data_IF_528668782946
#
_entry.id   IF_528668782946
#
_cell.length_a   1.000
_cell.length_b   1.000
_cell.length_c   1.000
_cell.angle_alpha   90.00
_cell.angle_beta   90.00
_cell.angle_gamma   90.00
#
_symmetry.space_group_name_H-M   'P 1'
#
loop_
_entity.id
_entity.type
_entity.pdbx_description
1 polymer ?
#
# COMPACT_ATOMS: atom_id res chain seq x y z
N UNK A 1 -3.21 19.94 -13.93
CA UNK A 1 -2.91 20.24 -12.25
C UNK A 1 -1.75 18.93 -11.86
N UNK A 2 -0.96 19.55 -11.16
CA UNK A 2 0.31 18.35 -11.38
C UNK A 2 0.09 18.12 -9.74
N UNK A 3 0.41 16.54 -9.42
CA UNK A 3 -0.22 15.35 -8.27
C UNK A 3 0.99 15.48 -7.66
N UNK A 4 2.24 15.38 -8.61
CA UNK A 4 3.39 14.79 -7.63
C UNK A 4 4.77 15.92 -8.09
N UNK A 5 5.88 15.92 -7.23
CA UNK A 5 6.73 16.33 -6.94
C UNK A 5 7.60 16.36 -8.62
N UNK A 6 7.59 15.13 -8.47
CA UNK A 6 8.47 14.10 -10.03
C UNK A 6 8.05 14.77 -11.32
N UNK A 7 5.90 15.24 -11.27
CA UNK A 7 5.77 15.62 -12.07
C UNK A 7 6.05 17.40 -12.52
N UNK A 8 5.59 17.96 -11.53
CA UNK A 8 6.59 19.19 -11.31
C UNK A 8 7.86 19.62 -11.42
N UNK A 9 9.16 18.64 -11.23
CA UNK A 9 10.60 18.65 -11.56
C UNK A 9 10.18 18.46 -13.27
N UNK A 10 9.71 17.54 -13.92
CA UNK A 10 9.60 17.05 -15.24
C UNK A 10 9.28 18.70 -16.28
N UNK A 11 7.86 18.92 -15.66
CA UNK A 11 7.56 19.94 -16.22
C UNK A 11 8.85 21.10 -16.48
N UNK A 12 9.00 21.46 -15.17
CA UNK A 12 9.76 22.66 -15.11
C UNK A 12 11.39 22.56 -15.89
N UNK A 13 11.39 21.17 -16.49
CA UNK A 13 12.72 21.24 -17.21
C UNK A 13 12.21 20.86 -18.54
N UNK A 14 10.89 21.38 -19.19
CA UNK A 14 10.48 21.59 -20.45
C UNK A 14 10.93 23.29 -20.94
N UNK A 15 12.09 22.63 -22.10
CA UNK A 15 12.35 24.34 -22.48
C UNK A 15 11.26 25.07 -23.37
N UNK A 16 10.29 24.75 -23.57
CA UNK A 16 9.26 25.64 -24.13
C UNK A 16 8.01 25.08 -23.53
N UNK A 17 7.78 25.17 -22.24
CA UNK A 17 6.05 25.10 -21.96
C UNK A 17 4.97 25.37 -22.33
N UNK A 18 3.89 25.05 -22.75
CA UNK A 18 2.74 25.02 -22.95
C UNK A 18 1.80 26.36 -22.14
N UNK A 19 1.38 27.27 -22.59
CA UNK A 19 0.37 27.87 -21.16
C UNK A 19 0.05 27.42 -20.49
N UNK A 20 -1.05 25.88 -20.41
CA UNK A 20 -1.42 25.25 -19.31
C UNK A 20 -0.60 24.93 -18.16
N UNK A 21 0.73 23.97 -18.94
CA UNK A 21 1.80 23.86 -18.34
C UNK A 21 2.46 24.91 -17.09
N UNK A 22 2.59 26.25 -17.58
CA UNK A 22 2.13 27.29 -16.84
C UNK A 22 1.66 27.56 -15.72
N UNK A 23 0.44 27.26 -16.32
CA UNK A 23 -1.03 27.44 -15.10
C UNK A 23 -0.77 26.55 -14.06
N UNK A 24 -0.46 25.44 -14.32
CA UNK A 24 -0.12 24.34 -13.47
C UNK A 24 1.12 24.52 -12.68
N UNK A 25 1.67 24.81 -12.96
CA UNK A 25 3.03 25.24 -12.44
C UNK A 25 3.05 26.35 -11.13
N UNK A 26 2.10 27.02 -11.93
CA UNK A 26 2.11 28.46 -10.90
C UNK A 26 1.15 27.85 -9.64
N UNK A 27 0.15 27.11 -10.32
CA UNK A 27 -0.85 26.41 -9.13
C UNK A 27 -0.22 25.62 -7.82
N UNK A 28 0.28 24.54 -8.53
CA UNK A 28 1.71 23.66 -7.76
C UNK A 28 2.47 24.86 -6.66
N UNK A 29 3.17 26.31 -7.08
CA UNK A 29 4.32 26.79 -6.37
C UNK A 29 3.07 27.61 -5.73
N UNK A 30 1.98 27.64 -6.02
CA UNK A 30 1.14 28.85 -4.87
C UNK A 30 1.42 27.58 -3.56
N UNK A 31 0.58 26.53 -3.57
CA UNK A 31 0.96 25.36 -2.86
C UNK A 31 1.88 24.92 -1.80
N UNK A 32 3.48 25.50 -2.05
CA UNK A 32 4.50 25.54 -1.44
C UNK A 32 4.60 26.79 -0.53
N UNK A 33 5.46 26.35 0.91
CA UNK A 33 5.70 27.41 1.78
C UNK A 33 6.37 28.41 0.93
N UNK A 34 6.22 29.71 1.88
CA UNK A 34 6.46 31.29 1.24
C UNK A 34 7.92 30.75 1.60
N UNK A 35 8.90 31.24 0.41
CA UNK A 35 10.16 31.61 0.42
C UNK A 35 10.79 32.56 1.28
N UNK A 36 9.78 33.63 1.44
CA UNK A 36 10.02 34.69 2.19
C UNK A 36 10.24 34.60 3.87
N UNK A 37 9.30 33.52 3.96
CA UNK A 37 9.51 33.22 5.32
C UNK A 37 10.27 32.04 5.71
N UNK A 38 11.14 31.85 4.81
CA UNK A 38 12.57 31.10 5.21
C UNK A 38 13.51 31.52 6.12
N UNK A 39 14.10 31.49 6.93
CA UNK A 39 15.05 32.41 7.78
C UNK A 39 16.71 32.70 7.30
N UNK A 40 17.53 33.18 6.70
CA UNK A 40 18.37 33.62 6.19
C UNK A 40 19.92 32.66 7.08
N UNK A 41 19.62 32.86 8.18
CA UNK A 41 20.86 31.98 9.11
C UNK A 41 20.62 31.16 8.82
N UNK A 42 21.67 30.11 8.95
CA UNK A 42 21.83 28.24 8.78
C UNK A 42 21.23 27.87 10.44
N UNK A 43 20.86 28.15 11.29
CA UNK A 43 20.40 28.03 12.60
C UNK A 43 19.25 28.15 12.68
N UNK A 44 18.75 28.64 12.40
CA UNK A 44 16.77 29.55 12.58
C UNK A 44 16.44 28.73 11.05
N UNK A 45 17.14 28.10 10.00
CA UNK A 45 17.02 27.41 8.92
C UNK A 45 16.45 26.39 8.91
N UNK A 46 17.19 25.70 10.24
CA UNK A 46 17.34 24.09 10.48
C UNK A 46 16.30 23.41 11.38
N UNK A 47 16.02 24.50 12.47
CA UNK A 47 14.59 25.23 13.27
C UNK A 47 13.34 25.32 12.57
N UNK A 48 13.36 26.38 11.97
CA UNK A 48 12.34 26.47 10.91
C UNK A 48 11.56 24.97 10.03
N UNK A 49 12.87 24.30 9.73
CA UNK A 49 12.69 23.31 8.47
C UNK A 49 12.38 22.24 9.09
N UNK A 50 12.76 22.25 10.52
CA UNK A 50 12.29 20.62 10.91
C UNK A 50 11.03 21.14 11.74
N UNK A 51 10.55 22.35 12.05
CA UNK A 51 9.66 22.65 12.85
C UNK A 51 8.59 22.24 11.73
N UNK A 52 8.53 22.97 10.48
CA UNK A 52 7.61 22.66 9.50
C UNK A 52 7.17 21.11 9.15
N UNK A 53 8.73 20.61 9.12
CA UNK A 53 8.25 18.86 8.85
C UNK A 53 7.57 18.17 10.25
N UNK A 54 7.47 18.44 10.85
CA UNK A 54 6.91 18.12 11.94
C UNK A 54 5.36 18.37 12.20
N UNK A 55 5.11 19.80 11.88
CA UNK A 55 3.66 20.23 11.27
C UNK A 55 2.99 19.41 10.96
N UNK A 56 3.90 19.20 9.50
CA UNK A 56 3.10 18.58 8.12
C UNK A 56 3.44 16.82 8.72
N UNK A 57 3.91 16.24 9.31
CA UNK A 57 3.90 14.70 10.01
C UNK A 57 2.62 14.77 10.62
N UNK A 58 2.08 15.99 11.67
CA UNK A 58 1.12 15.95 12.45
C UNK A 58 -0.17 16.31 11.98
N UNK A 59 -0.21 17.06 10.94
CA UNK A 59 -1.43 17.40 9.51
C UNK A 59 -1.41 15.92 9.08
N UNK A 60 -1.03 15.07 8.54
CA UNK A 60 -0.99 13.53 7.90
C UNK A 60 -1.68 13.26 9.00
N UNK A 61 -1.09 12.54 10.12
CA UNK A 61 -1.87 11.72 11.29
C UNK A 61 -3.43 12.28 11.32
N UNK A 62 -3.74 13.36 11.60
CA UNK A 62 -4.63 14.24 11.58
C UNK A 62 -5.38 13.53 10.40
N UNK A 63 -5.28 13.82 9.18
CA UNK A 63 -6.16 13.79 8.07
C UNK A 63 -6.28 11.78 7.78
N UNK A 64 -5.62 11.09 8.07
CA UNK A 64 -5.39 10.04 7.90
C UNK A 64 -6.40 9.14 8.90
N UNK A 65 -6.77 9.52 10.10
CA UNK A 65 -8.08 9.63 11.43
C UNK A 65 -8.55 10.22 10.94
N UNK A 66 -8.96 11.28 10.09
CA UNK A 66 -10.07 11.33 9.72
C UNK A 66 -10.62 10.52 8.74
N UNK A 67 -9.59 10.05 7.75
CA UNK A 67 -10.39 9.26 6.73
C UNK A 67 -10.49 8.04 7.08
N UNK A 68 -10.17 7.21 7.95
CA UNK A 68 -10.44 6.28 8.74
C UNK A 68 -11.59 5.86 9.51
N UNK A 69 -12.08 7.12 10.03
CA UNK A 69 -13.28 7.42 11.12
C UNK A 69 -14.16 7.52 10.13
N UNK A 70 -14.06 8.40 8.62
CA UNK A 70 -15.31 8.22 7.74
C UNK A 70 -15.36 6.79 7.16
N UNK A 71 -14.03 6.02 6.84
CA UNK A 71 -13.98 4.61 6.11
C UNK A 71 -15.38 3.93 6.96
N UNK A 72 -14.94 3.69 8.32
CA UNK A 72 -15.60 3.27 9.23
C UNK A 72 -17.01 3.66 9.34
N UNK A 73 -17.65 4.84 9.46
CA UNK A 73 -19.07 5.38 9.26
C UNK A 73 -19.21 4.46 8.10
N UNK A 74 -18.63 4.98 6.66
CA UNK A 74 -19.50 4.21 5.37
C UNK A 74 -19.58 2.59 6.01
N UNK A 75 -19.01 1.96 6.28
CA UNK A 75 -18.92 0.42 6.50
C UNK A 75 -20.09 -0.39 7.73
N UNK A 76 -19.96 0.59 9.10
CA UNK A 76 -21.55 0.39 9.25
C UNK A 76 -22.52 0.93 8.56
N UNK A 77 -22.65 2.10 7.68
CA UNK A 77 -24.23 2.35 6.72
C UNK A 77 -24.04 0.82 6.22
N UNK A 78 -23.52 0.51 5.27
CA UNK A 78 -23.31 -0.55 4.60
C UNK A 78 -23.86 -1.82 5.14
N UNK A 79 -23.62 -2.34 6.73
CA UNK A 79 -23.94 -3.13 7.66
C UNK A 79 -25.34 -3.24 7.98
N UNK A 80 -25.50 -1.73 8.08
CA UNK A 80 -26.70 -1.64 8.99
C UNK A 80 -27.66 -1.65 7.41
N UNK A 81 -27.16 -1.50 6.52
CA UNK A 81 -28.53 -1.63 5.11
C UNK A 81 -28.75 -2.98 4.92
N UNK A 82 -27.66 -3.95 5.15
CA UNK A 82 -27.50 -5.36 4.95
C UNK A 82 -28.60 -6.21 6.23
N UNK A 83 -28.29 -5.64 7.75
CA UNK A 83 -29.27 -5.94 8.47
C UNK A 83 -30.34 -5.37 8.76
N UNK A 84 -30.80 -4.64 7.95
CA UNK A 84 -32.01 -4.11 7.97
C UNK A 84 -32.91 -4.53 6.83
N UNK A 85 -32.43 -4.79 5.48
CA UNK A 85 -33.09 -4.25 3.98
C UNK A 85 -32.58 -6.39 3.07
N UNK A 86 -31.20 -6.95 3.75
CA UNK A 86 -30.82 -8.22 3.78
C UNK A 86 -31.97 -9.16 2.92
N UNK A 87 -32.36 -9.73 4.26
CA UNK A 87 -33.64 -10.97 4.20
C UNK A 87 -34.52 -10.15 3.37
N UNK A 88 -35.24 -9.28 3.24
CA UNK A 88 -36.42 -8.60 2.20
C UNK A 88 -35.76 -8.27 0.95
N UNK A 89 -34.24 -8.17 0.54
CA UNK A 89 -33.72 -8.23 -0.63
C UNK A 89 -33.75 -9.63 -1.29
N UNK A 90 -33.66 -10.61 -0.31
CA UNK A 90 -33.07 -12.01 -0.73
C UNK A 90 -34.92 -12.14 -1.09
N UNK A 91 -35.88 -12.01 -0.15
CA UNK A 91 -37.17 -12.40 -0.36
C UNK A 91 -37.49 -12.55 -1.59
N UNK A 92 -37.50 -11.00 -1.86
CA UNK A 92 -37.76 -10.03 -3.04
C UNK A 92 -37.15 -11.07 -4.21
N UNK A 93 -35.96 -11.39 -4.30
CA UNK A 93 -35.38 -11.92 -5.04
C UNK A 93 -35.42 -13.23 -5.59
N UNK A 94 -35.81 -14.03 -4.34
CA UNK A 94 -36.24 -15.60 -5.10
C UNK A 94 -37.77 -15.37 -5.14
N UNK A 95 -38.36 -14.59 -5.20
CA UNK A 95 -39.80 -14.60 -5.56
C UNK A 95 -39.96 -13.88 -7.00
N UNK A 96 -39.07 -13.39 -7.36
CA UNK A 96 -38.81 -12.98 -8.84
C UNK A 96 -37.38 -14.07 -9.42
N UNK A 97 -37.27 -14.93 -9.08
CA UNK A 97 -36.50 -16.10 -9.22
C UNK A 97 -37.05 -17.44 -9.65
N UNK A 98 -38.08 -17.56 -8.98
CA UNK A 98 -39.02 -18.30 -8.70
C UNK A 98 -39.58 -18.90 -10.44
N UNK A 99 -39.41 -18.09 -11.43
CA UNK A 99 -39.53 -18.25 -12.85
C UNK A 99 -38.84 -18.90 -13.42
N UNK A 100 -38.52 -19.95 -13.57
CA UNK A 100 -37.04 -20.44 -14.70
C UNK A 100 -36.07 -19.84 -14.64
N UNK A 101 -35.63 -18.41 -14.78
CA UNK A 101 -34.71 -17.27 -15.01
C UNK A 101 -33.74 -17.60 -13.91
N UNK A 102 -32.45 -17.86 -14.24
CA UNK A 102 -31.41 -18.14 -13.42
C UNK A 102 -30.70 -16.60 -12.86
N UNK A 103 -31.51 -15.26 -13.87
CA UNK A 103 -31.14 -14.22 -13.76
C UNK A 103 -31.90 -13.19 -13.99
N UNK A 104 -32.20 -11.91 -13.43
CA UNK A 104 -32.74 -10.51 -13.25
C UNK A 104 -31.63 -9.99 -13.78
N UNK A 105 -32.62 -8.84 -14.92
CA UNK A 105 -32.31 -7.85 -15.08
C UNK A 105 -32.52 -6.51 -14.59
N UNK A 106 -31.78 -5.72 -13.49
CA UNK A 106 -32.70 -4.25 -13.53
C UNK A 106 -31.89 -3.36 -14.21
N UNK A 107 -31.91 -2.18 -13.76
CA UNK A 107 -31.81 -0.56 -14.94
C UNK A 107 -30.34 -0.75 -13.80
N UNK A 108 -29.70 -0.67 -12.99
CA UNK A 108 -28.52 -0.65 -12.63
C UNK A 108 -27.38 -1.94 -12.66
N UNK A 109 -28.25 -2.92 -12.82
CA UNK A 109 -27.10 -4.55 -13.04
C UNK A 109 -28.04 -5.48 -13.42
N UNK A 110 -27.11 -6.29 -13.65
CA UNK A 110 -28.10 -8.25 -13.67
C UNK A 110 -27.67 -8.89 -12.22
N UNK A 111 -29.07 -9.45 -11.47
CA UNK A 111 -28.74 -10.26 -10.27
C UNK A 111 -29.02 -11.45 -11.23
N UNK A 112 -27.93 -12.74 -10.29
CA UNK A 112 -28.04 -14.14 -10.74
C UNK A 112 -27.74 -14.95 -10.14
N UNK A 113 -28.24 -16.21 -10.26
CA UNK A 113 -27.48 -17.78 -9.19
C UNK A 113 -26.44 -17.89 -10.48
N UNK A 114 -25.42 -17.91 -10.24
CA UNK A 114 -24.53 -19.07 -10.51
C UNK A 114 -23.49 -19.91 -9.80
N UNK A 115 -23.38 -21.00 -10.27
CA UNK A 115 -22.48 -22.34 -9.74
C UNK A 115 -21.08 -21.41 -9.33
N UNK A 116 -20.46 -21.31 -8.57
CA UNK A 116 -19.05 -20.95 -8.33
C UNK A 116 -18.60 -22.26 -7.83
N UNK A 117 -17.41 -22.56 -9.06
CA UNK A 117 -16.56 -23.73 -8.40
C UNK A 117 -16.06 -23.72 -7.25
N UNK A 118 -16.18 -24.70 -6.30
CA UNK A 118 -15.55 -24.44 -5.07
C UNK A 118 -14.36 -24.61 -5.10
N UNK A 119 -14.03 -23.58 -3.92
CA UNK A 119 -12.58 -22.93 -3.70
C UNK A 119 -11.82 -23.83 -2.34
N UNK A 120 -10.45 -24.18 -2.12
CA UNK A 120 -10.16 -24.66 -1.08
C UNK A 120 -9.38 -23.53 -0.36
N UNK A 121 -9.72 -23.19 0.56
CA UNK A 121 -9.41 -22.17 1.56
C UNK A 121 -8.39 -23.08 2.58
N UNK A 122 -6.70 -22.06 2.81
CA UNK A 122 -6.33 -22.50 4.34
C UNK A 122 -6.88 -22.88 5.40
N UNK A 123 -6.86 -24.62 5.79
CA UNK A 123 -6.94 -24.37 6.98
C UNK A 123 -5.86 -25.23 7.74
N UNK A 124 -6.16 -25.02 8.97
CA UNK A 124 -4.70 -24.98 9.94
C UNK A 124 -4.71 -26.59 10.19
N UNK A 125 -4.15 -27.19 9.02
CA UNK A 125 -3.80 -28.88 8.71
C UNK A 125 -2.43 -28.61 8.61
N UNK A 126 -1.62 -29.79 9.40
CA UNK A 126 0.07 -29.84 9.01
C UNK A 126 0.33 -29.95 7.56
N UNK A 127 1.56 -29.53 6.72
CA UNK A 127 1.60 -29.82 6.09
C UNK A 127 1.81 -31.32 5.03
N UNK A 128 2.12 -32.01 6.57
CA UNK A 128 2.55 -33.37 6.35
C UNK A 128 1.35 -34.50 5.63
N UNK A 129 0.26 -33.92 6.17
CA UNK A 129 -0.94 -34.80 6.42
C UNK A 129 -1.99 -34.19 4.72
N UNK A 130 -1.37 -34.08 3.91
CA UNK A 130 -1.64 -33.39 2.86
C UNK A 130 -1.39 -34.39 1.65
N UNK A 131 -2.39 -34.74 0.67
CA UNK A 131 -2.03 -35.53 -0.63
C UNK A 131 -0.85 -34.85 -1.04
N UNK A 132 0.20 -36.04 -1.28
CA UNK A 132 1.01 -35.30 -2.27
C UNK A 132 1.72 -34.71 -3.51
N UNK A 133 0.60 -34.97 -4.16
CA UNK A 133 -0.12 -33.96 -5.32
C UNK A 133 -0.60 -32.34 -5.11
N UNK A 134 -0.94 -32.67 -3.87
CA UNK A 134 -1.61 -31.33 -3.38
C UNK A 134 -0.15 -30.91 -2.56
N UNK A 135 0.61 -30.82 -1.94
CA UNK A 135 1.90 -30.34 -1.57
C UNK A 135 3.03 -30.09 -2.89
N UNK A 136 3.00 -30.63 -4.17
CA UNK A 136 3.49 -30.10 -5.46
C UNK A 136 2.81 -28.73 -5.79
N UNK A 137 1.95 -28.30 -5.62
CA UNK A 137 1.05 -27.04 -5.98
C UNK A 137 1.37 -26.05 -5.07
N UNK A 138 2.50 -25.78 -3.89
CA UNK A 138 2.93 -25.03 -2.78
C UNK A 138 4.40 -24.35 -3.52
N UNK A 139 4.13 -22.88 -3.76
CA UNK A 139 5.56 -22.65 -3.82
C UNK A 139 5.90 -22.25 -2.24
N UNK A 140 7.00 -22.76 -1.77
CA UNK A 140 7.53 -22.38 -0.92
C UNK A 140 7.95 -21.22 -0.75
N UNK A 141 8.07 -20.16 -0.15
CA UNK A 141 8.65 -18.72 0.07
C UNK A 141 9.35 -18.84 0.59
N UNK A 142 11.06 -18.41 0.39
CA UNK A 142 11.99 -18.40 0.97
C UNK A 142 12.07 -17.67 2.35
N UNK A 143 12.07 -17.99 3.35
CA UNK A 143 11.90 -17.23 4.86
C UNK A 143 13.53 -16.13 4.70
N UNK A 144 13.47 -15.00 4.05
CA UNK A 144 14.76 -14.45 3.90
C UNK A 144 15.14 -13.80 5.67
N UNK A 145 14.13 -14.08 6.53
CA UNK A 145 14.35 -13.84 8.38
C UNK A 145 15.55 -14.43 8.42
N UNK A 146 14.94 -15.45 8.62
CA UNK A 146 16.08 -17.43 8.84
C UNK A 146 17.36 -17.16 7.65
N UNK A 147 17.23 -16.29 6.62
CA UNK A 147 18.26 -16.49 5.57
C UNK A 147 19.23 -15.59 6.19
N UNK A 148 18.80 -14.68 6.80
CA UNK A 148 19.94 -13.02 6.80
C UNK A 148 20.73 -13.65 8.29
N UNK A 149 19.94 -14.93 9.20
CA UNK A 149 20.36 -15.36 10.39
C UNK A 149 21.48 -16.36 9.92
N UNK A 150 21.38 -17.24 8.96
CA UNK A 150 22.15 -18.56 8.20
C UNK A 150 23.15 -17.93 7.61
N UNK A 151 23.02 -16.92 7.20
CA UNK A 151 24.15 -16.46 5.67
C UNK A 151 24.37 -14.53 5.74
N UNK A 152 26.15 -14.74 6.12
CA UNK A 152 27.02 -13.61 6.25
C UNK A 152 27.07 -13.06 4.67
N UNK A 153 26.95 -11.71 4.97
CA UNK A 153 27.16 -10.84 3.28
C UNK A 153 28.69 -10.12 3.53
N UNK A 154 29.52 -10.75 2.25
CA UNK A 154 30.85 -10.01 2.64
C UNK A 154 31.46 -9.42 1.13
N UNK A 155 30.91 -8.11 0.81
CA UNK A 155 30.97 -7.64 -0.56
C UNK A 155 30.14 -8.17 -0.92
N UNK A 156 29.99 -8.74 -2.55
CA UNK A 156 29.06 -9.45 -3.33
C UNK A 156 28.81 -11.03 -3.16
N UNK A 157 29.27 -11.64 -2.30
CA UNK A 157 29.64 -12.89 -1.81
C UNK A 157 29.36 -13.26 -0.51
N UNK A 158 28.09 -14.38 -0.98
CA UNK A 158 27.39 -14.67 0.21
C UNK A 158 27.82 -16.03 0.94
N UNK A 159 28.32 -15.94 2.64
CA UNK A 159 28.79 -16.98 3.52
C UNK A 159 27.88 -17.49 4.09
N UNK A 160 28.25 -18.90 4.85
CA UNK A 160 27.89 -19.73 5.94
C UNK A 160 28.00 -19.09 7.00
N UNK A 161 27.19 -17.87 7.95
CA UNK A 161 27.90 -17.90 9.44
C UNK A 161 28.31 -18.46 10.01
N UNK A 162 28.20 -19.59 10.30
CA UNK A 162 28.95 -20.66 11.22
C UNK A 162 30.05 -21.34 10.58
N UNK A 163 29.87 -21.51 9.74
CA UNK A 163 31.29 -22.57 9.25
C UNK A 163 32.02 -21.40 8.06
N UNK A 164 31.64 -20.14 7.76
CA UNK A 164 32.27 -19.37 7.08
C UNK A 164 32.74 -20.28 5.36
N UNK A 165 32.34 -20.82 4.99
CA UNK A 165 32.02 -21.70 3.43
C UNK A 165 31.38 -20.49 2.73
N UNK A 166 32.17 -20.34 1.35
CA UNK A 166 31.29 -19.60 0.60
C UNK A 166 30.05 -20.13 -0.09
N UNK A 167 28.81 -19.62 -0.42
CA UNK A 167 27.08 -20.17 -0.18
C UNK A 167 27.26 -19.71 -1.64
N UNK A 168 27.21 -20.54 -2.76
CA UNK A 168 25.77 -20.14 -4.12
C UNK A 168 25.05 -19.63 -3.99
N UNK A 169 24.09 -18.52 -4.49
CA UNK A 169 22.47 -18.38 -3.72
C UNK A 169 21.77 -18.73 -5.05
N UNK A 170 22.00 -19.70 -6.12
CA UNK A 170 21.29 -19.33 -6.96
C UNK A 170 20.12 -18.94 -7.49
N UNK A 171 19.64 -17.59 -8.09
CA UNK A 171 18.47 -16.79 -8.37
C UNK A 171 18.30 -16.12 -7.22
N UNK A 172 19.08 -15.83 -6.08
CA UNK A 172 19.11 -14.73 -5.44
C UNK A 172 20.49 -13.36 -5.46
N UNK A 173 20.14 -12.41 -5.58
CA UNK A 173 20.98 -11.70 -5.93
C UNK A 173 21.22 -10.80 -4.30
N UNK A 174 22.85 -10.68 -4.24
CA UNK A 174 23.24 -10.03 -3.30
C UNK A 174 23.45 -8.82 -3.54
N UNK A 175 23.11 -7.95 -2.26
CA UNK A 175 23.18 -6.89 -2.05
C UNK A 175 24.56 -6.54 -1.04
N UNK A 176 25.47 -6.03 -1.46
CA UNK A 176 26.46 -5.64 -0.33
C UNK A 176 26.13 -4.94 0.73
N UNK A 177 26.97 -5.02 1.73
CA UNK A 177 26.58 -4.18 2.99
C UNK A 177 27.02 -2.72 2.82
N UNK A 178 26.61 -1.41 3.00
CA UNK A 178 26.31 -0.33 2.83
C UNK A 178 26.16 0.75 4.34
N UNK A 179 26.75 1.51 4.22
CA UNK A 179 26.59 2.61 5.41
C UNK A 179 25.62 3.57 4.55
N UNK A 180 23.85 3.99 5.27
CA UNK A 180 23.06 4.74 4.67
C UNK A 180 23.21 5.95 6.08
N UNK A 181 23.48 6.65 5.38
CA UNK A 181 23.03 8.37 6.24
C UNK A 181 21.21 8.12 6.56
N UNK A 182 21.17 8.06 8.07
CA UNK A 182 19.73 7.94 8.23
C UNK A 182 19.46 9.43 9.30
N UNK A 183 18.45 10.10 9.33
CA UNK A 183 17.93 10.84 9.91
C UNK A 183 16.35 10.63 10.37
N UNK A 184 16.68 10.25 11.92
CA UNK A 184 15.46 9.75 12.40
C UNK A 184 14.25 10.69 13.02
N UNK A 185 13.53 11.63 12.72
CA UNK A 185 13.08 12.22 13.09
C UNK A 185 12.00 11.80 14.07
N UNK A 186 11.96 12.23 15.37
CA UNK A 186 11.49 11.38 16.72
C UNK A 186 9.64 11.23 16.41
N UNK A 187 9.22 10.11 16.52
CA UNK A 187 7.77 9.81 16.90
C UNK A 187 7.27 10.69 18.24
N UNK A 188 6.33 11.52 17.96
CA UNK A 188 5.91 12.11 19.19
C UNK A 188 5.13 10.37 19.28
N UNK A 189 5.19 9.55 20.72
CA UNK A 189 4.29 8.85 21.01
C UNK A 189 2.61 9.51 21.58
N UNK A 190 1.60 8.94 19.87
CA UNK A 190 -0.08 9.52 20.11
C UNK A 190 -0.64 8.65 20.51
#
# INVERSE_FOLDING_TARGET
MIQTHEEYVALKQTQTPDPATLEAIAEYEAGLPDLAAVPGDPGSFLEWYTGRKADYASQKVRLKAQYEAMLRDIERQEEGLDYHFADRAERELRAQLTGRSRSVKFLTGTIGLRKKPGSVNGADVPLELWPEEAQSAIVTKVDSTLLKKVVKVVGEKAYLAETGEPLELPGLRVTPEGEALYVKTGKEEA
#
